data_IF_495564435201
#
_entry.id   IF_495564435201
#
_cell.length_a   1.000
_cell.length_b   1.000
_cell.length_c   1.000
_cell.angle_alpha   90.00
_cell.angle_beta   90.00
_cell.angle_gamma   90.00
#
_symmetry.space_group_name_H-M   'P 1'
#
loop_
_entity.id
_entity.type
_entity.pdbx_description
1 polymer ?
#
# COMPACT_ATOMS: atom_id res chain seq x y z
N UNK A 1 1.27 25.28 -18.17
CA UNK A 1 2.80 25.43 -16.61
C UNK A 1 2.62 24.17 -16.23
N UNK A 2 1.48 24.28 -15.13
CA UNK A 2 1.28 23.28 -14.38
C UNK A 2 1.05 22.10 -14.66
N UNK A 3 0.43 21.53 -15.79
CA UNK A 3 0.31 20.36 -16.26
C UNK A 3 1.94 19.85 -16.93
N UNK A 4 2.61 20.51 -17.26
CA UNK A 4 4.11 20.34 -18.10
C UNK A 4 4.84 19.83 -16.57
N UNK A 5 4.59 20.71 -15.84
CA UNK A 5 5.52 20.53 -14.47
C UNK A 5 5.21 18.84 -13.59
N UNK A 6 3.30 18.17 -13.74
CA UNK A 6 3.36 17.32 -13.70
C UNK A 6 3.61 15.69 -14.55
N UNK A 7 3.82 16.16 -15.76
CA UNK A 7 4.61 15.21 -16.08
C UNK A 7 5.80 15.04 -16.53
N UNK A 8 6.79 16.06 -16.23
CA UNK A 8 8.21 16.20 -16.28
C UNK A 8 8.13 15.18 -14.56
N UNK A 9 6.71 15.05 -13.41
CA UNK A 9 7.19 14.35 -12.43
C UNK A 9 7.19 12.93 -12.26
N UNK A 10 5.51 12.64 -13.32
CA UNK A 10 6.01 11.36 -13.67
C UNK A 10 6.71 10.71 -14.13
N UNK A 11 7.41 11.34 -15.24
CA UNK A 11 8.37 10.82 -16.31
C UNK A 11 9.91 10.62 -15.44
N UNK A 12 10.07 11.89 -14.59
CA UNK A 12 10.96 11.18 -13.52
C UNK A 12 10.94 10.09 -12.42
N UNK A 13 9.84 9.75 -12.01
CA UNK A 13 8.92 8.94 -11.33
C UNK A 13 9.70 7.36 -12.00
N UNK A 14 9.30 7.00 -13.58
CA UNK A 14 9.37 6.16 -13.94
C UNK A 14 10.91 5.95 -14.15
N UNK A 15 11.38 6.76 -14.80
CA UNK A 15 13.15 6.55 -14.81
C UNK A 15 13.64 6.62 -13.44
N UNK A 16 13.54 6.98 -12.01
CA UNK A 16 14.31 6.01 -11.23
C UNK A 16 13.99 4.87 -10.84
N UNK A 17 12.41 4.35 -11.15
CA UNK A 17 12.44 2.97 -10.64
C UNK A 17 12.79 2.11 -11.88
N UNK A 18 13.09 2.81 -13.53
CA UNK A 18 13.58 1.75 -14.66
C UNK A 18 15.05 1.61 -14.10
N UNK A 19 15.78 2.62 -13.94
CA UNK A 19 17.40 2.90 -13.68
C UNK A 19 17.87 2.50 -12.57
N UNK A 20 17.19 2.08 -11.47
CA UNK A 20 17.57 1.84 -10.00
C UNK A 20 17.92 0.27 -10.20
N UNK A 21 19.49 0.26 -9.35
CA UNK A 21 20.29 -0.77 -9.77
C UNK A 21 20.70 -1.19 -8.41
N UNK A 22 19.73 -0.98 -7.53
CA UNK A 22 20.06 -0.91 -5.92
C UNK A 22 19.75 -2.48 -5.47
N UNK A 23 19.49 -2.83 -4.35
CA UNK A 23 19.61 -4.45 -3.79
C UNK A 23 17.73 -4.21 -3.29
N UNK A 24 17.39 -3.27 -2.94
CA UNK A 24 16.50 -2.99 -2.58
C UNK A 24 15.23 -2.30 -3.94
N UNK A 25 14.95 -2.94 -4.70
CA UNK A 25 13.59 -2.53 -5.94
C UNK A 25 12.93 -1.81 -5.09
N UNK A 26 11.93 -2.07 -3.78
CA UNK A 26 11.17 -0.89 -3.26
C UNK A 26 11.13 -0.06 -3.18
N UNK A 27 12.34 0.50 -3.18
CA UNK A 27 12.95 1.72 -2.21
C UNK A 27 12.08 3.06 -3.29
N UNK A 28 12.45 3.01 -5.02
CA UNK A 28 11.97 3.92 -5.80
C UNK A 28 10.54 3.93 -5.80
N UNK A 29 10.17 3.14 -5.46
CA UNK A 29 8.44 3.36 -5.21
C UNK A 29 8.06 3.74 -3.78
N UNK A 30 8.53 3.86 -2.63
CA UNK A 30 8.76 4.51 -1.66
C UNK A 30 8.54 5.84 -1.78
N UNK A 31 10.15 6.44 -2.91
CA UNK A 31 10.63 7.60 -2.71
C UNK A 31 9.30 7.96 -3.78
N UNK A 32 8.99 7.62 -4.70
CA UNK A 32 7.54 8.21 -5.78
C UNK A 32 6.37 8.37 -4.68
N UNK A 33 5.74 7.37 -4.29
CA UNK A 33 4.69 7.63 -3.37
C UNK A 33 4.62 9.26 -2.33
N UNK A 34 5.90 9.58 -1.64
CA UNK A 34 6.43 10.46 -1.12
C UNK A 34 6.74 11.76 -2.16
N UNK A 35 7.53 11.44 -3.06
CA UNK A 35 7.56 12.77 -3.91
C UNK A 35 5.79 13.13 -4.73
N UNK A 36 5.06 12.25 -4.98
CA UNK A 36 3.71 12.49 -5.02
C UNK A 36 2.64 13.05 -4.32
N UNK A 37 3.04 12.72 -2.91
CA UNK A 37 2.30 13.35 -2.32
C UNK A 37 2.98 14.77 -1.54
N UNK A 38 4.37 15.39 -1.78
CA UNK A 38 4.84 16.50 -1.57
C UNK A 38 4.40 17.20 -2.51
N UNK A 39 4.24 17.14 -3.99
CA UNK A 39 3.97 17.80 -5.03
C UNK A 39 3.01 17.70 -5.49
N UNK A 40 2.63 16.85 -5.81
CA UNK A 40 0.58 16.88 -6.44
C UNK A 40 -0.46 17.63 -5.25
N UNK A 41 -1.32 18.25 -5.99
CA UNK A 41 -2.51 18.89 -5.48
C UNK A 41 -3.19 17.77 -4.78
N UNK A 42 -4.12 17.98 -3.82
CA UNK A 42 -5.00 17.04 -3.29
C UNK A 42 -5.81 16.14 -4.37
N UNK A 43 -6.68 17.42 -5.17
CA UNK A 43 -7.59 16.33 -6.42
C UNK A 43 -6.81 15.51 -7.05
N UNK A 44 -5.68 15.53 -7.86
CA UNK A 44 -4.58 15.39 -8.68
C UNK A 44 -4.28 14.02 -7.62
N UNK A 45 -3.65 14.01 -7.13
CA UNK A 45 -2.94 13.36 -5.86
C UNK A 45 -3.88 11.92 -5.45
N UNK A 46 -5.28 12.14 -5.20
CA UNK A 46 -6.30 11.04 -5.09
C UNK A 46 -6.72 10.59 -6.33
N UNK A 47 -6.29 11.14 -7.89
CA UNK A 47 -6.93 10.64 -9.00
C UNK A 47 -5.66 9.34 -9.20
N UNK A 48 -4.33 9.87 -8.72
CA UNK A 48 -2.77 9.52 -9.66
C UNK A 48 -2.57 8.37 -8.62
N UNK A 49 -2.75 8.33 -7.22
CA UNK A 49 -1.48 7.83 -6.23
C UNK A 49 -1.87 6.51 -6.55
N UNK A 50 -3.71 6.06 -6.29
CA UNK A 50 -3.93 4.73 -6.43
C UNK A 50 -3.45 3.90 -7.22
N UNK A 51 -3.67 4.25 -8.16
CA UNK A 51 -3.07 3.71 -9.62
C UNK A 51 -1.46 3.07 -9.40
N UNK A 52 -0.73 4.28 -9.09
CA UNK A 52 1.01 4.21 -8.66
C UNK A 52 1.32 3.19 -7.63
N UNK A 53 0.45 3.21 -6.33
CA UNK A 53 0.08 2.32 -5.00
C UNK A 53 -0.53 0.81 -5.75
N UNK A 54 -0.85 0.55 -6.71
CA UNK A 54 -1.52 -0.73 -7.39
C UNK A 54 -0.46 -1.13 -7.95
N UNK A 55 -0.10 -0.51 -8.87
CA UNK A 55 1.17 -0.95 -9.75
C UNK A 55 2.79 -1.42 -8.81
N UNK A 56 2.73 -0.85 -7.70
CA UNK A 56 3.60 -1.29 -6.85
C UNK A 56 3.10 -2.62 -5.90
N UNK A 57 2.21 -2.74 -5.72
CA UNK A 57 1.46 -3.97 -5.13
C UNK A 57 1.75 -5.24 -5.95
N UNK A 58 1.25 -5.08 -7.21
CA UNK A 58 1.55 -6.14 -8.22
C UNK A 58 2.53 -6.68 -8.81
N UNK A 59 3.54 -5.30 -8.16
CA UNK A 59 5.04 -5.97 -8.84
C UNK A 59 6.32 -6.20 -7.82
N UNK A 60 5.55 -6.13 -6.80
CA UNK A 60 6.54 -7.07 -5.30
C UNK A 60 5.14 -8.26 -4.95
N UNK A 61 4.11 -8.35 -5.63
CA UNK A 61 3.13 -9.30 -4.21
C UNK A 61 3.85 -10.73 -4.42
N UNK A 62 4.46 -11.02 -5.25
CA UNK A 62 5.09 -12.54 -5.44
C UNK A 62 6.21 -12.75 -5.15
N UNK A 63 7.07 -11.47 -4.48
CA UNK A 63 8.69 -11.07 -3.88
C UNK A 63 8.47 -11.81 -2.40
N UNK A 64 9.15 -12.82 -1.87
CA UNK A 64 9.26 -13.02 -0.41
C UNK A 64 10.10 -12.33 0.20
N UNK A 65 10.64 -11.68 -0.48
CA UNK A 65 11.55 -10.42 0.29
C UNK A 65 10.72 -9.44 1.26
N UNK A 66 9.52 -9.01 0.69
CA UNK A 66 8.70 -8.24 0.73
C UNK A 66 7.31 -8.45 1.49
N UNK A 67 7.15 -9.61 1.78
CA UNK A 67 5.78 -10.95 2.19
C UNK A 67 5.77 -10.20 3.75
N UNK A 68 6.50 -9.61 4.80
CA UNK A 68 6.39 -9.47 5.78
C UNK A 68 7.50 -7.56 6.27
N UNK A 69 7.83 -7.15 4.83
CA UNK A 69 8.40 -5.87 5.28
C UNK A 69 7.40 -4.64 5.49
N UNK A 70 7.51 -4.12 6.82
CA UNK A 70 6.39 -3.30 6.98
C UNK A 70 6.05 -2.47 6.08
N UNK A 71 7.26 -1.47 5.04
CA UNK A 71 7.10 -0.80 4.13
C UNK A 71 5.97 -1.19 2.76
N UNK A 72 6.35 -2.21 3.01
CA UNK A 72 5.33 -2.95 1.32
C UNK A 72 3.79 -3.37 2.22
N UNK A 73 3.79 -3.80 2.96
CA UNK A 73 2.37 -3.61 4.38
C UNK A 73 1.55 -2.55 4.08
N UNK A 74 2.15 -1.12 4.67
CA UNK A 74 1.71 -0.29 4.54
C UNK A 74 1.27 0.45 3.03
N UNK A 75 1.78 -0.06 2.09
CA UNK A 75 1.36 0.18 0.62
C UNK A 75 -0.11 -0.59 0.32
N UNK A 76 -0.23 -1.49 1.10
CA UNK A 76 -1.46 -2.64 0.76
C UNK A 76 -2.55 -2.05 1.61
N UNK A 77 -2.19 -1.37 3.05
CA UNK A 77 -3.18 -1.22 4.06
C UNK A 77 -3.65 0.67 3.17
N UNK A 78 -2.51 1.20 3.02
CA UNK A 78 -2.99 2.27 2.07
C UNK A 78 -4.04 2.36 0.89
N UNK A 79 -3.60 1.17 0.34
CA UNK A 79 -4.76 0.90 -0.55
C UNK A 79 -6.11 0.73 -0.29
N UNK A 80 -6.53 0.61 0.55
CA UNK A 80 -8.01 0.67 1.33
C UNK A 80 -9.03 1.64 1.67
N UNK A 81 -7.94 2.80 1.40
CA UNK A 81 -8.89 3.56 1.32
C UNK A 81 -9.19 4.07 -0.26
N UNK A 82 -8.89 3.43 -1.05
CA UNK A 82 -9.50 3.69 -2.29
C UNK A 82 -9.96 2.76 -3.45
N UNK A 83 -9.85 1.19 -2.83
CA UNK A 83 -10.64 0.46 -2.99
C UNK A 83 -11.99 0.39 -2.98
N UNK A 84 -13.11 -0.04 -3.65
CA UNK A 84 -14.47 -0.49 -3.88
C UNK A 84 -14.80 -1.13 -2.48
N UNK A 85 -14.22 -2.72 -2.54
CA UNK A 85 -14.02 -3.48 -1.35
C UNK A 85 -12.89 -3.67 -0.66
N UNK A 86 -12.63 -3.07 0.55
CA UNK A 86 -11.26 -3.64 1.53
C UNK A 86 -11.51 -4.52 1.94
N UNK A 87 -12.28 -5.98 1.74
CA UNK A 87 -12.30 -6.63 2.34
C UNK A 87 -11.84 -7.46 1.79
N UNK A 88 -12.07 -7.66 -0.03
CA UNK A 88 -11.49 -8.36 -0.54
C UNK A 88 -9.70 -7.75 -0.82
N UNK A 89 -9.37 -7.07 -0.78
CA UNK A 89 -7.95 -6.06 -0.56
C UNK A 89 -7.29 -7.07 0.90
N UNK A 90 -7.91 -6.84 2.21
CA UNK A 90 -7.68 -7.65 2.64
C UNK A 90 -7.65 -9.11 3.32
N UNK A 91 -8.40 -9.66 2.12
CA UNK A 91 -8.21 -11.38 2.40
C UNK A 91 -7.07 -11.43 0.93
N UNK A 92 -7.08 -10.71 0.17
CA UNK A 92 -5.81 -11.12 -0.79
C UNK A 92 -4.53 -10.90 -0.10
N UNK A 93 -4.39 -10.38 0.79
CA UNK A 93 -3.38 -10.06 1.73
C UNK A 93 -3.25 -10.76 2.56
N UNK A 94 -4.38 -11.73 3.28
CA UNK A 94 -4.14 -13.25 4.03
C UNK A 94 -3.84 -14.47 3.06
N UNK A 95 -4.36 -14.53 2.25
CA UNK A 95 -4.41 -15.19 1.27
C UNK A 95 -2.73 -15.44 0.62
N UNK A 96 -2.08 -14.81 0.63
CA UNK A 96 -0.86 -14.21 -0.10
C UNK A 96 0.13 -14.07 1.40
N UNK A 97 -0.41 -14.32 2.42
CA UNK A 97 0.20 -14.50 3.68
C UNK A 97 1.13 -13.30 3.93
N UNK A 98 0.88 -12.32 3.00
CA UNK A 98 1.55 -10.44 3.45
C UNK A 98 0.85 -9.98 4.39
N UNK A 99 1.80 -9.54 5.81
CA UNK A 99 1.98 -8.93 6.73
C UNK A 99 1.30 -9.30 8.02
N UNK A 100 1.33 -10.98 7.59
CA UNK A 100 0.99 -11.81 8.40
C UNK A 100 1.60 -12.27 9.97
N UNK A 101 2.68 -11.43 9.84
CA UNK A 101 3.53 -11.53 10.85
C UNK A 101 3.73 -10.23 11.53
N UNK A 102 3.02 -9.51 11.08
CA UNK A 102 2.54 -7.92 11.98
C UNK A 102 1.36 -7.63 12.68
N UNK A 103 1.19 -7.37 13.85
CA UNK A 103 0.33 -6.72 14.29
C UNK A 103 -1.03 -5.85 13.34
N UNK A 104 0.00 -4.72 12.82
CA UNK A 104 -0.47 -3.83 11.79
C UNK A 104 -1.45 -4.08 10.60
N UNK A 105 -1.43 -5.72 10.53
CA UNK A 105 -2.26 -5.99 9.40
C UNK A 105 -3.74 -6.92 10.16
N UNK A 106 -3.50 -7.16 11.64
CA UNK A 106 -4.51 -7.89 12.17
C UNK A 106 -5.43 -6.13 12.51
N UNK A 107 -4.45 -4.95 12.97
CA UNK A 107 -5.16 -3.88 13.20
C UNK A 107 -6.37 -3.22 12.08
N UNK A 108 -5.35 -3.34 11.10
CA UNK A 108 -6.53 -2.78 9.70
C UNK A 108 -7.15 -3.79 9.85
N UNK A 109 -7.01 -5.01 9.12
CA UNK A 109 -8.37 -5.85 9.59
C UNK A 109 -9.72 -5.90 10.39
N UNK A 110 -9.11 -5.31 11.52
CA UNK A 110 -10.45 -5.00 12.60
C UNK A 110 -10.33 -3.86 12.76
N UNK A 111 -9.82 -2.80 12.42
CA UNK A 111 -10.45 -1.26 12.24
C UNK A 111 -11.83 -1.50 11.21
N UNK A 112 -11.15 -2.24 10.02
CA UNK A 112 -12.39 -2.08 8.83
C UNK A 112 -13.63 -2.73 9.30
N UNK A 113 -13.14 -3.77 10.41
CA UNK A 113 -14.67 -4.11 10.75
C UNK A 113 -15.71 -3.80 11.71
N UNK A 114 -14.45 -2.93 12.88
CA UNK A 114 -15.38 -1.67 13.51
C UNK A 114 -16.02 -0.73 12.57
N UNK A 115 -15.56 -0.29 11.24
CA UNK A 115 -16.16 0.81 10.65
C UNK A 115 -17.72 -0.08 10.07
N UNK A 116 -17.38 -1.32 10.19
CA UNK A 116 -18.52 -1.94 9.64
C UNK A 116 -19.84 -2.04 10.94
N UNK A 117 -19.68 -1.65 11.72
CA UNK A 117 -20.22 -1.96 13.43
C UNK A 117 -19.98 -3.54 13.94
N UNK A 118 -19.00 -4.72 12.85
CA UNK A 118 -19.24 -5.75 13.13
C UNK A 118 -17.64 -6.25 14.50
N UNK A 119 -18.14 -5.76 15.35
CA UNK A 119 -17.60 -5.91 16.80
C UNK A 119 -16.35 -7.18 17.35
N UNK A 120 -17.80 -7.65 17.25
CA UNK A 120 -16.96 -9.73 17.22
C UNK A 120 -16.02 -9.90 16.37
N UNK A 121 -16.19 -9.33 15.22
CA UNK A 121 -15.17 -9.77 14.57
C UNK A 121 -13.61 -8.98 14.41
N UNK A 122 -14.20 -7.70 14.58
CA UNK A 122 -12.79 -7.31 14.72
C UNK A 122 -11.97 -7.07 16.21
N UNK A 123 -12.79 -7.38 17.59
CA UNK A 123 -11.74 -8.20 18.41
C UNK A 123 -11.56 -9.44 18.22
N UNK A 124 -11.87 -10.54 17.52
CA UNK A 124 -11.52 -11.91 17.31
C UNK A 124 -10.21 -11.27 16.38
N UNK A 125 -9.79 -10.58 15.43
CA UNK A 125 -9.02 -9.78 15.00
C UNK A 125 -7.93 -9.29 15.61
N UNK A 126 -7.98 -8.61 16.49
CA UNK A 126 -7.18 -8.36 17.54
C UNK A 126 -6.77 -9.08 18.08
N UNK A 127 -7.25 -9.97 18.84
CA UNK A 127 -6.77 -11.47 19.48
C UNK A 127 -6.00 -12.24 18.72
N UNK A 128 -6.08 -12.38 17.45
CA UNK A 128 -4.75 -13.00 16.47
C UNK A 128 -4.23 -12.40 16.37
N UNK A 129 -4.06 -11.17 16.60
CA UNK A 129 -2.95 -10.26 16.16
C UNK A 129 -1.56 -10.22 17.48
N UNK A 130 -2.27 -10.41 18.66
CA UNK A 130 -1.78 -10.75 19.71
C UNK A 130 -0.67 -11.84 19.70
N UNK A 131 -1.88 -13.21 19.37
CA UNK A 131 -1.27 -14.50 19.36
C UNK A 131 -0.19 -14.58 17.83
N UNK A 132 0.35 -13.83 17.41
CA UNK A 132 1.17 -13.95 15.87
C UNK A 132 2.60 -13.23 15.76
#
# INVERSE_FOLDING_TARGET
>A
METAIHDDLFSSLISDIKSYTGNDPLLPWLRGIRKMRESLPPELLNEKLPRFLQKCAQTFESDRRYRNDLRFIRIWIQLMDYVDDPKALLRTMEMKRLGTKHSLFYQAYALYYEKMKKFEEADRMYRLGVQK
#
